data_IF_381265673543
#
_entry.id   IF_381265673543
#
_cell.length_a   1.000
_cell.length_b   1.000
_cell.length_c   1.000
_cell.angle_alpha   90.00
_cell.angle_beta   90.00
_cell.angle_gamma   90.00
#
_symmetry.space_group_name_H-M   'P 1'
#
loop_
_entity.id
_entity.type
_entity.pdbx_description
1 polymer ?
#
# COMPACT_ATOMS: atom_id res chain seq x y z
N UNK A 1 6.04 -9.74 -2.76
CA UNK A 1 7.52 -8.33 -2.73
C UNK A 1 6.53 -6.85 -2.54
N UNK A 2 6.15 -7.22 -0.94
CA UNK A 2 5.09 -6.08 -0.94
C UNK A 2 5.57 -5.00 0.58
N UNK A 3 6.49 -5.29 0.98
CA UNK A 3 6.71 -4.70 2.33
C UNK A 3 8.24 -4.03 2.98
N UNK A 4 8.61 -3.64 1.39
CA UNK A 4 10.01 -3.24 1.52
C UNK A 4 10.44 -1.98 1.66
N UNK A 5 9.25 -0.84 1.41
CA UNK A 5 9.63 0.34 1.72
C UNK A 5 9.11 1.11 2.80
N UNK A 6 9.72 0.80 3.78
CA UNK A 6 9.13 1.90 5.27
C UNK A 6 10.33 1.62 6.24
N UNK A 7 11.53 2.87 6.12
CA UNK A 7 12.46 3.27 7.07
C UNK A 7 13.37 4.40 6.35
N UNK A 8 12.50 5.96 6.51
CA UNK A 8 13.45 7.09 6.80
C UNK A 8 13.16 8.32 7.80
N UNK A 9 12.00 8.08 8.04
CA UNK A 9 11.61 9.49 9.11
C UNK A 9 10.85 8.89 10.07
N UNK A 10 11.17 8.31 11.09
CA UNK A 10 11.12 8.85 12.47
C UNK A 10 12.06 8.76 13.67
N UNK A 11 12.70 9.12 13.38
CA UNK A 11 13.86 9.00 14.83
C UNK A 11 14.02 10.77 15.13
N UNK A 12 13.61 11.37 16.13
CA UNK A 12 14.00 12.43 17.32
C UNK A 12 12.85 12.88 18.28
N UNK A 13 12.50 11.72 19.42
CA UNK A 13 12.12 12.43 20.51
C UNK A 13 11.99 11.57 21.59
N UNK A 14 12.99 11.13 22.29
CA UNK A 14 12.70 10.56 23.89
C UNK A 14 13.06 11.65 24.83
N UNK A 15 12.55 10.94 25.64
CA UNK A 15 11.59 12.02 26.93
C UNK A 15 12.88 12.52 28.09
N UNK A 16 13.52 13.46 28.62
CA UNK A 16 13.94 14.58 29.29
C UNK A 16 13.45 15.21 30.19
N UNK A 17 13.14 15.77 30.98
CA UNK A 17 12.83 16.40 31.64
C UNK A 17 12.75 17.96 31.87
N UNK A 18 12.03 18.94 32.18
CA UNK A 18 11.92 20.56 32.07
C UNK A 18 13.27 21.06 33.12
N UNK A 19 13.45 21.60 32.91
CA UNK A 19 13.94 23.23 33.78
C UNK A 19 14.14 24.51 32.86
N UNK A 20 13.10 25.38 33.12
CA UNK A 20 12.72 26.58 33.05
C UNK A 20 13.92 27.49 33.31
N UNK A 21 14.85 28.12 32.40
CA UNK A 21 15.40 29.51 32.63
C UNK A 21 15.19 30.25 31.67
N UNK A 22 15.41 32.11 31.55
CA UNK A 22 14.94 32.89 30.76
C UNK A 22 15.32 32.95 29.51
N UNK A 23 14.75 34.18 28.44
CA UNK A 23 15.21 34.06 27.56
C UNK A 23 16.17 35.42 27.42
N UNK A 24 16.58 35.90 26.43
CA UNK A 24 17.36 37.25 26.29
C UNK A 24 16.88 37.37 24.64
N UNK A 25 16.78 38.78 24.35
CA UNK A 25 16.41 39.50 23.37
C UNK A 25 16.85 39.56 21.67
N UNK A 26 16.40 39.43 21.03
CA UNK A 26 16.70 40.02 19.51
C UNK A 26 17.74 40.03 18.94
N UNK A 27 17.53 39.13 17.82
CA UNK A 27 18.84 39.83 16.39
C UNK A 27 18.10 39.52 15.44
N UNK A 28 18.08 40.94 14.94
CA UNK A 28 18.10 41.42 13.42
C UNK A 28 17.74 40.43 12.23
N UNK A 29 17.52 40.10 11.40
CA UNK A 29 17.56 39.47 10.41
C UNK A 29 18.05 40.38 9.17
N UNK A 30 19.34 40.43 8.64
CA UNK A 30 19.82 40.90 7.39
C UNK A 30 20.35 39.75 6.16
N UNK A 31 19.25 39.85 5.38
CA UNK A 31 19.26 39.29 3.91
C UNK A 31 20.88 39.03 3.90
N UNK A 32 21.17 37.82 3.34
CA UNK A 32 21.67 36.85 2.07
C UNK A 32 20.97 36.03 1.26
N UNK A 33 20.38 36.42 0.10
CA UNK A 33 19.98 35.37 -0.55
C UNK A 33 21.35 34.47 -1.10
N UNK A 34 21.42 33.12 -0.44
CA UNK A 34 22.46 32.35 -0.77
C UNK A 34 21.85 31.68 -1.73
N UNK A 35 21.57 31.45 -2.88
CA UNK A 35 21.39 30.74 -4.11
C UNK A 35 21.45 28.90 -4.01
N UNK A 36 20.64 28.51 -3.33
CA UNK A 36 20.92 27.09 -2.67
C UNK A 36 21.06 26.58 -3.98
N UNK A 37 22.56 26.34 -4.02
CA UNK A 37 23.06 24.58 -4.63
C UNK A 37 22.80 23.79 -3.89
N UNK A 38 21.66 23.44 -4.14
CA UNK A 38 21.16 21.26 -3.78
C UNK A 38 22.82 21.10 -4.51
N UNK A 39 23.52 20.06 -3.21
CA UNK A 39 24.54 19.26 -4.07
C UNK A 39 23.69 17.78 -3.87
N UNK A 40 23.33 17.54 -5.39
CA UNK A 40 22.87 16.56 -5.50
C UNK A 40 23.68 15.40 -5.22
N UNK A 41 23.74 14.69 -3.80
CA UNK A 41 24.03 13.17 -3.44
C UNK A 41 24.22 12.40 -4.45
N UNK A 42 25.90 11.80 -5.01
CA UNK A 42 25.68 10.95 -5.73
C UNK A 42 24.96 10.03 -5.83
N UNK A 43 24.33 8.85 -6.72
CA UNK A 43 23.74 7.75 -6.47
C UNK A 43 24.86 6.38 -6.70
N UNK A 44 24.61 5.76 -5.11
CA UNK A 44 25.89 5.00 -5.08
C UNK A 44 25.39 3.85 -5.85
N UNK A 45 25.94 3.17 -6.45
CA UNK A 45 26.22 1.97 -7.29
C UNK A 45 26.80 1.13 -6.71
N UNK A 46 26.41 -0.14 -6.39
CA UNK A 46 26.91 -1.38 -6.39
C UNK A 46 28.24 -2.10 -7.28
N UNK A 47 27.31 -1.61 -8.23
CA UNK A 47 28.29 -2.17 -9.66
C UNK A 47 28.43 -1.36 -10.96
N UNK A 48 29.84 -0.88 -10.94
CA UNK A 48 30.32 -0.04 -11.86
C UNK A 48 29.53 0.31 -13.54
N UNK A 49 29.59 -1.26 -13.72
CA UNK A 49 29.20 -1.50 -15.25
C UNK A 49 27.44 -1.16 -15.23
N UNK A 50 27.02 -1.84 -14.39
CA UNK A 50 25.62 -0.92 -14.52
C UNK A 50 25.38 0.80 -14.33
N UNK A 51 26.40 1.33 -13.61
CA UNK A 51 26.48 2.74 -13.46
C UNK A 51 26.79 3.18 -15.24
N UNK A 52 27.88 2.70 -15.46
CA UNK A 52 27.92 3.18 -17.39
C UNK A 52 26.49 2.66 -17.90
N UNK A 53 26.02 1.86 -17.95
CA UNK A 53 25.23 1.13 -18.83
C UNK A 53 23.98 2.10 -18.60
N UNK A 54 23.82 2.47 -17.23
CA UNK A 54 22.43 3.18 -17.06
C UNK A 54 22.46 5.22 -17.88
N UNK A 55 24.00 5.27 -17.53
CA UNK A 55 24.65 6.54 -17.86
C UNK A 55 24.21 6.58 -19.22
N UNK A 56 24.96 5.62 -20.31
CA UNK A 56 24.81 5.51 -22.11
C UNK A 56 23.53 5.33 -21.95
N UNK A 57 22.41 4.78 -21.81
CA UNK A 57 21.40 4.71 -21.91
C UNK A 57 20.47 5.88 -21.91
N UNK A 58 21.16 6.79 -20.65
CA UNK A 58 20.36 8.09 -20.53
C UNK A 58 20.91 9.03 -21.39
N UNK A 59 22.38 9.30 -22.17
CA UNK A 59 22.56 10.10 -23.08
C UNK A 59 22.06 9.50 -24.30
N UNK A 60 21.33 8.26 -24.56
CA UNK A 60 21.04 7.70 -25.82
C UNK A 60 19.52 8.76 -25.72
N UNK A 61 18.69 9.07 -24.79
CA UNK A 61 17.60 9.55 -24.16
C UNK A 61 17.71 11.08 -24.67
N UNK A 62 18.79 11.50 -24.02
CA UNK A 62 18.73 12.57 -24.34
C UNK A 62 18.04 13.93 -25.02
N UNK A 63 18.50 13.51 -26.66
CA UNK A 63 17.53 14.16 -27.92
C UNK A 63 16.17 14.47 -27.86
N UNK A 64 15.81 12.58 -27.62
CA UNK A 64 14.49 12.26 -27.74
C UNK A 64 13.38 12.89 -26.56
N UNK A 65 14.17 12.81 -25.28
CA UNK A 65 13.43 12.68 -24.40
C UNK A 65 13.69 13.98 -23.09
N UNK A 66 14.37 14.56 -23.84
CA UNK A 66 15.00 16.13 -23.24
C UNK A 66 15.85 15.83 -21.98
N UNK A 67 16.19 14.37 -21.46
CA UNK A 67 17.05 13.88 -19.73
C UNK A 67 18.22 14.86 -20.29
N UNK A 68 18.36 15.32 -18.84
CA UNK A 68 19.56 15.63 -18.22
C UNK A 68 20.47 15.09 -17.36
N UNK A 69 20.87 13.36 -18.21
CA UNK A 69 21.83 12.95 -17.35
C UNK A 69 22.41 13.01 -15.74
N UNK A 70 23.22 14.12 -15.98
CA UNK A 70 24.38 14.76 -15.14
C UNK A 70 23.29 15.24 -13.89
N UNK A 71 22.14 15.64 -13.83
CA UNK A 71 20.77 15.72 -12.97
C UNK A 71 20.40 14.16 -12.07
N UNK A 72 20.91 13.18 -11.92
CA UNK A 72 20.38 12.02 -11.93
C UNK A 72 20.64 11.87 -10.56
N UNK A 73 19.73 11.39 -9.43
CA UNK A 73 19.81 11.26 -8.21
C UNK A 73 18.76 10.23 -7.20
N UNK A 74 19.07 9.40 -6.40
CA UNK A 74 18.03 8.94 -6.20
C UNK A 74 16.54 9.55 -5.75
N UNK A 75 15.40 9.14 -5.92
CA UNK A 75 13.73 9.43 -5.81
C UNK A 75 13.11 8.80 -4.44
N UNK A 76 13.44 7.63 -4.52
CA UNK A 76 13.37 7.08 -3.36
C UNK A 76 14.01 5.60 -2.85
N UNK A 77 14.43 5.24 -1.72
CA UNK A 77 15.30 4.35 -1.32
C UNK A 77 14.24 2.89 -1.44
N UNK A 78 13.71 2.29 -1.90
CA UNK A 78 13.24 0.89 -1.78
C UNK A 78 13.89 -0.04 -1.48
N UNK A 79 13.28 -1.30 -0.82
CA UNK A 79 14.38 -2.44 -0.23
C UNK A 79 13.74 -3.18 -1.10
N UNK A 80 13.11 -2.96 -2.33
CA UNK A 80 13.12 -3.75 -3.51
C UNK A 80 14.68 -4.33 -4.38
N UNK A 81 14.39 -4.72 -5.11
CA UNK A 81 15.41 -4.75 -6.10
C UNK A 81 15.54 -3.88 -7.23
N UNK A 82 14.03 -3.52 -7.04
CA UNK A 82 13.91 -1.68 -8.08
C UNK A 82 14.68 -0.94 -7.48
N UNK A 83 15.26 0.45 -8.10
CA UNK A 83 15.74 1.52 -7.61
C UNK A 83 14.77 2.37 -8.76
N UNK A 84 14.60 3.79 -8.11
CA UNK A 84 13.90 4.58 -8.43
C UNK A 84 15.03 5.97 -8.51
N UNK A 85 15.48 6.31 -9.44
CA UNK A 85 16.37 7.94 -9.52
C UNK A 85 15.29 8.90 -10.22
N UNK A 86 15.57 9.94 -9.92
CA UNK A 86 15.09 11.22 -10.61
C UNK A 86 15.89 11.72 -11.31
N UNK A 87 15.56 12.67 -12.64
CA UNK A 87 16.40 12.55 -13.75
C UNK A 87 15.87 14.37 -14.35
N UNK A 88 16.09 15.46 -14.08
CA UNK A 88 15.61 16.39 -14.66
C UNK A 88 15.75 16.39 -15.91
N UNK A 89 15.00 17.23 -16.87
CA UNK A 89 14.64 17.60 -18.24
C UNK A 89 14.59 18.74 -18.59
N UNK A 90 14.78 18.75 -20.04
CA UNK A 90 15.06 20.62 -20.46
C UNK A 90 13.50 20.87 -20.79
N UNK A 91 12.25 19.79 -20.77
CA UNK A 91 11.09 20.39 -20.82
C UNK A 91 10.37 20.68 -19.47
N UNK A 92 11.01 20.97 -18.51
CA UNK A 92 11.17 21.73 -17.15
C UNK A 92 10.29 20.92 -16.30
N UNK A 93 9.84 19.32 -16.65
CA UNK A 93 9.58 18.49 -15.66
C UNK A 93 10.92 17.42 -15.33
N UNK A 94 10.41 16.93 -13.86
CA UNK A 94 11.49 15.76 -13.72
C UNK A 94 11.09 14.60 -14.12
N UNK A 95 11.43 13.59 -14.65
CA UNK A 95 11.45 12.15 -15.15
C UNK A 95 12.12 10.99 -14.07
N UNK A 96 11.14 9.89 -13.72
CA UNK A 96 11.88 9.22 -12.78
C UNK A 96 12.56 7.40 -13.89
N UNK A 97 13.40 7.36 -13.43
CA UNK A 97 14.62 6.23 -13.95
C UNK A 97 14.02 5.02 -13.46
N UNK A 98 13.55 3.77 -13.36
CA UNK A 98 13.56 2.71 -13.01
C UNK A 98 14.51 1.81 -13.34
N UNK A 99 15.12 1.35 -12.18
CA UNK A 99 16.73 0.21 -12.76
C UNK A 99 15.97 -1.01 -12.17
N UNK A 100 15.41 -1.82 -12.78
CA UNK A 100 15.16 -3.48 -12.28
C UNK A 100 16.04 -4.43 -12.82
N UNK A 101 16.95 -4.68 -12.16
CA UNK A 101 17.77 -5.60 -12.99
C UNK A 101 17.36 -6.98 -13.31
N UNK A 102 17.23 -7.61 -14.91
CA UNK A 102 16.50 -8.29 -15.46
C UNK A 102 16.53 -10.30 -14.92
N UNK A 103 17.78 -9.91 -13.86
CA UNK A 103 17.79 -10.98 -13.39
C UNK A 103 17.11 -11.20 -12.10
N UNK A 104 16.59 -10.57 -11.46
CA UNK A 104 15.86 -10.55 -10.55
C UNK A 104 14.24 -9.46 -10.65
N UNK A 105 14.02 -9.10 -11.78
CA UNK A 105 12.62 -7.82 -11.74
C UNK A 105 12.20 -8.58 -13.33
N UNK A 106 10.99 -8.69 -13.30
CA UNK A 106 10.22 -8.83 -14.85
C UNK A 106 9.70 -7.37 -14.71
N UNK A 107 9.63 -6.98 -15.47
CA UNK A 107 8.94 -5.56 -15.77
C UNK A 107 8.08 -5.70 -17.04
N UNK A 108 7.64 -6.99 -17.32
CA UNK A 108 6.33 -6.88 -18.43
C UNK A 108 4.98 -6.50 -17.81
N UNK A 109 4.69 -7.06 -16.33
CA UNK A 109 2.97 -6.52 -15.36
C UNK A 109 3.47 -4.95 -15.41
N UNK A 110 4.84 -4.63 -15.34
CA UNK A 110 4.30 -3.28 -14.65
C UNK A 110 3.98 -2.44 -16.19
N UNK A 111 4.57 -2.52 -17.33
CA UNK A 111 4.25 -2.22 -18.49
C UNK A 111 2.85 -2.00 -19.02
N UNK A 112 2.24 -3.84 -18.30
CA UNK A 112 1.03 -3.68 -18.86
C UNK A 112 0.04 -3.09 -17.93
N UNK A 113 -0.23 -3.48 -17.09
CA UNK A 113 -0.78 -2.50 -16.07
C UNK A 113 -0.81 -1.11 -16.10
N UNK A 114 0.13 -0.41 -16.33
CA UNK A 114 0.68 1.05 -16.51
C UNK A 114 -0.47 1.27 -17.92
N UNK A 115 -0.38 0.61 -18.77
CA UNK A 115 -0.81 1.01 -20.26
C UNK A 115 -2.61 0.71 -19.55
N UNK A 116 -2.49 -0.11 -19.04
CA UNK A 116 -4.73 -0.58 -18.43
C UNK A 116 -5.01 0.98 -17.80
N UNK A 117 -3.93 1.43 -16.70
CA UNK A 117 -4.54 2.48 -16.20
C UNK A 117 -4.55 3.86 -16.68
N UNK A 118 -3.75 3.86 -17.33
CA UNK A 118 -4.03 4.83 -18.80
C UNK A 118 -5.03 5.19 -19.59
N UNK A 119 -5.58 3.73 -19.98
CA UNK A 119 -6.72 3.57 -20.62
C UNK A 119 -7.77 3.51 -19.97
N UNK A 120 -8.04 3.65 -18.44
CA UNK A 120 -8.87 3.85 -17.36
C UNK A 120 -8.64 5.57 -17.54
N UNK A 121 -8.19 6.22 -17.83
CA UNK A 121 -8.11 7.59 -17.53
C UNK A 121 -7.37 7.82 -16.22
N UNK A 122 -6.59 6.87 -15.26
CA UNK A 122 -6.44 7.21 -14.43
C UNK A 122 -4.68 7.79 -14.71
N UNK A 123 -4.32 8.40 -13.66
CA UNK A 123 -2.89 8.74 -13.60
C UNK A 123 -1.83 7.54 -13.07
N UNK A 124 -1.38 7.12 -13.55
CA UNK A 124 -0.20 6.63 -13.22
C UNK A 124 1.37 6.86 -14.40
N UNK A 125 2.44 6.51 -13.85
CA UNK A 125 3.52 6.51 -14.57
C UNK A 125 3.33 6.11 -15.73
N UNK A 126 4.07 6.70 -16.47
CA UNK A 126 3.61 6.45 -18.06
C UNK A 126 5.05 6.61 -18.08
N UNK A 127 5.36 4.80 -19.36
CA UNK A 127 6.41 4.59 -19.52
C UNK A 127 6.55 4.98 -20.73
N UNK A 128 8.03 6.22 -20.93
CA UNK A 128 8.50 7.23 -22.14
C UNK A 128 9.18 6.62 -22.60
N UNK A 129 10.00 5.77 -21.87
CA UNK A 129 11.30 4.58 -22.84
C UNK A 129 11.69 3.02 -21.90
N UNK A 130 11.68 2.45 -22.30
CA UNK A 130 12.13 0.93 -21.88
C UNK A 130 13.05 0.42 -22.63
N UNK A 131 13.96 -0.13 -22.11
CA UNK A 131 15.20 -0.95 -22.25
C UNK A 131 14.92 -2.52 -21.53
N UNK A 132 14.36 -3.26 -22.15
CA UNK A 132 14.04 -4.58 -21.47
C UNK A 132 15.29 -5.37 -21.37
N UNK A 133 16.50 -5.47 -22.54
CA UNK A 133 17.73 -6.21 -22.40
C UNK A 133 17.94 -5.75 -20.90
N UNK A 134 18.17 -4.38 -20.01
CA UNK A 134 18.94 -4.21 -19.39
C UNK A 134 18.28 -4.03 -18.04
N UNK A 135 16.37 -3.55 -18.32
CA UNK A 135 15.89 -3.60 -17.22
C UNK A 135 15.95 -1.88 -16.42
N UNK A 136 15.96 -0.93 -17.25
CA UNK A 136 16.15 0.62 -17.22
C UNK A 136 14.32 0.85 -18.43
N UNK A 137 13.85 1.73 -16.99
CA UNK A 137 12.58 2.16 -17.62
C UNK A 137 12.29 4.20 -17.56
N UNK A 138 12.31 4.91 -18.14
CA UNK A 138 11.61 5.93 -18.20
C UNK A 138 10.55 6.24 -18.11
N UNK A 139 10.02 6.99 -17.27
CA UNK A 139 8.84 6.80 -16.48
C UNK A 139 8.29 8.76 -16.16
N UNK A 140 7.18 9.01 -16.55
CA UNK A 140 6.87 10.33 -15.87
C UNK A 140 6.49 10.39 -14.63
N UNK A 141 7.23 11.50 -13.68
CA UNK A 141 7.12 11.96 -12.50
C UNK A 141 6.09 12.41 -12.07
N UNK A 142 5.33 11.59 -10.77
CA UNK A 142 4.07 12.07 -9.97
C UNK A 142 4.07 13.14 -8.88
N UNK A 143 6.01 13.34 -8.51
CA UNK A 143 6.26 14.19 -7.45
C UNK A 143 6.64 13.40 -6.37
N UNK A 144 6.53 13.72 -5.01
CA UNK A 144 7.35 13.49 -4.08
C UNK A 144 6.77 13.38 -2.92
N UNK A 145 4.76 14.08 -2.74
CA UNK A 145 4.70 14.07 -1.94
C UNK A 145 2.79 12.72 -1.84
N UNK A 146 3.68 11.56 -1.14
CA UNK A 146 2.24 10.63 -0.96
C UNK A 146 0.67 11.22 -0.40
N UNK A 147 -0.36 10.65 -0.53
CA UNK A 147 -0.91 10.68 -0.36
C UNK A 147 -1.23 10.50 1.71
N UNK A 148 -0.24 9.70 1.73
CA UNK A 148 0.02 9.29 3.24
C UNK A 148 0.53 10.92 4.25
N UNK A 149 1.62 11.52 3.59
CA UNK A 149 2.23 12.41 4.10
C UNK A 149 1.25 13.67 3.89
N UNK A 150 0.17 13.79 3.09
CA UNK A 150 -0.90 14.48 3.28
C UNK A 150 -1.34 14.48 4.28
N UNK A 151 -1.91 13.33 5.26
CA UNK A 151 -3.03 12.88 5.44
C UNK A 151 -2.64 13.44 7.42
N UNK A 152 -3.67 14.23 7.92
CA UNK A 152 -3.78 14.94 9.34
C UNK A 152 -4.39 13.69 9.86
N UNK A 153 -3.88 12.89 10.77
CA UNK A 153 -3.97 12.17 11.68
C UNK A 153 -4.88 12.11 12.73
N UNK A 154 -4.40 13.87 13.39
CA UNK A 154 -5.35 14.04 14.36
C UNK A 154 -6.98 14.41 14.29
N UNK A 155 -6.91 15.31 12.80
CA UNK A 155 -7.95 15.41 12.07
C UNK A 155 -8.51 14.76 10.89
N UNK A 156 -9.41 13.34 11.58
CA UNK A 156 -9.85 12.61 10.54
C UNK A 156 -10.97 13.10 9.38
N UNK A 157 -11.51 13.87 9.72
CA UNK A 157 -12.53 14.79 8.95
C UNK A 157 -12.14 15.73 7.83
N UNK A 158 -10.57 15.93 7.88
CA UNK A 158 -10.43 17.23 7.30
C UNK A 158 -9.60 15.91 6.20
N UNK A 159 -9.09 14.70 5.96
CA UNK A 159 -9.04 13.76 4.92
C UNK A 159 -10.11 13.44 3.98
N UNK A 160 -11.15 13.78 4.29
CA UNK A 160 -12.60 13.01 3.96
C UNK A 160 -12.61 13.73 2.65
N UNK A 161 -11.88 14.97 2.15
CA UNK A 161 -11.66 14.86 0.50
C UNK A 161 -11.33 14.12 -0.26
N UNK A 162 -9.91 13.87 0.20
CA UNK A 162 -8.60 13.12 -0.29
C UNK A 162 -9.19 11.27 -0.75
N UNK A 163 -9.97 11.19 0.68
CA UNK A 163 -10.30 9.70 0.64
C UNK A 163 -11.66 9.29 -0.50
N UNK A 164 -12.49 10.58 -1.01
CA UNK A 164 -13.37 10.52 -2.00
C UNK A 164 -12.77 10.55 -2.85
N UNK A 165 -11.94 11.68 -3.06
CA UNK A 165 -10.59 11.16 -4.28
C UNK A 165 -10.15 9.74 -4.74
N UNK A 166 -9.47 8.98 -3.75
CA UNK A 166 -8.97 7.63 -3.86
C UNK A 166 -10.32 6.79 -4.23
N UNK A 167 -11.64 6.98 -3.46
CA UNK A 167 -12.27 6.47 -4.24
C UNK A 167 -13.14 6.67 -5.02
N UNK A 168 -12.86 7.57 -5.62
CA UNK A 168 -13.61 8.02 -7.49
C UNK A 168 -12.39 7.02 -7.53
N UNK A 169 -10.94 7.52 -8.35
CA UNK A 169 -9.94 6.34 -8.54
C UNK A 169 -10.09 5.10 -8.28
N UNK A 170 -10.50 4.53 -7.48
CA UNK A 170 -10.87 2.91 -6.84
C UNK A 170 -12.06 2.58 -8.06
N UNK A 171 -12.95 3.24 -7.76
CA UNK A 171 -14.48 2.52 -9.11
C UNK A 171 -13.95 2.95 -10.41
N UNK A 172 -13.14 3.81 -10.51
CA UNK A 172 -12.55 4.13 -12.37
C UNK A 172 -11.80 2.88 -12.31
N UNK A 173 -10.79 2.44 -11.98
CA UNK A 173 -10.21 1.47 -11.71
C UNK A 173 -11.22 -0.15 -12.06
N UNK A 174 -11.67 -0.42 -11.17
CA UNK A 174 -12.77 -1.13 -10.93
C UNK A 174 -13.59 -1.21 -12.46
N UNK A 175 -13.90 -0.64 -12.88
CA UNK A 175 -15.02 0.11 -14.02
C UNK A 175 -14.27 -0.90 -15.33
N UNK A 176 -12.72 -0.34 -15.46
CA UNK A 176 -11.98 -1.05 -16.34
C UNK A 176 -11.52 -2.35 -16.79
N UNK A 177 -12.54 -3.20 -15.48
CA UNK A 177 -11.89 -4.61 -16.00
C UNK A 177 -12.55 -5.34 -16.98
N UNK A 178 -11.85 -6.43 -17.55
CA UNK A 178 -12.19 -6.73 -18.37
C UNK A 178 -11.56 -8.63 -18.25
N UNK A 179 -12.31 -9.43 -18.02
CA UNK A 179 -12.07 -10.85 -17.88
C UNK A 179 -11.00 -11.08 -18.85
N UNK A 180 -10.00 -12.10 -18.42
CA UNK A 180 -8.81 -13.24 -18.48
C UNK A 180 -7.55 -11.63 -19.06
N UNK A 181 -8.13 -10.09 -18.78
CA UNK A 181 -7.00 -9.69 -19.00
C UNK A 181 -5.67 -9.55 -18.18
N UNK A 182 -6.26 -9.25 -16.89
CA UNK A 182 -5.08 -9.86 -15.26
C UNK A 182 -5.09 -11.20 -15.06
N UNK A 183 -4.14 -11.70 -14.04
CA UNK A 183 -3.93 -12.89 -13.49
C UNK A 183 -5.12 -12.92 -12.19
N UNK A 184 -5.62 -14.04 -12.27
CA UNK A 184 -7.16 -14.61 -11.51
C UNK A 184 -6.63 -14.45 -10.08
N UNK A 185 -7.21 -13.64 -8.66
CA UNK A 185 -7.12 -13.57 -7.83
C UNK A 185 -7.84 -14.80 -7.00
N UNK A 186 -7.33 -16.20 -7.13
CA UNK A 186 -8.08 -17.62 -7.00
C UNK A 186 -7.52 -17.78 -6.11
N UNK A 187 -8.47 -19.38 -5.28
CA UNK A 187 -8.11 -19.82 -4.11
C UNK A 187 -7.04 -20.32 -4.13
N UNK A 188 -6.34 -20.63 -4.56
CA UNK A 188 -4.75 -20.78 -4.62
C UNK A 188 -3.83 -19.75 -4.18
N UNK A 189 -4.16 -18.46 -4.49
CA UNK A 189 -3.59 -17.27 -4.10
C UNK A 189 -4.11 -17.01 -2.49
N UNK A 190 -5.20 -17.12 -2.45
CA UNK A 190 -5.59 -16.64 -1.12
C UNK A 190 -5.08 -17.41 -0.22
N UNK A 191 -5.64 -18.63 -0.05
CA UNK A 191 -5.04 -20.21 0.55
C UNK A 191 -3.43 -19.96 0.96
N UNK A 192 -2.43 -19.48 -0.47
CA UNK A 192 -1.29 -18.94 0.06
C UNK A 192 -0.52 -17.99 0.78
N UNK A 193 -1.34 -16.83 0.51
CA UNK A 193 -1.61 -15.91 1.40
C UNK A 193 -2.11 -16.08 3.03
N UNK A 194 -2.81 -16.74 3.23
CA UNK A 194 -3.49 -17.25 4.57
C UNK A 194 -2.24 -17.90 5.52
N UNK A 195 -1.75 -19.18 4.80
CA UNK A 195 -0.93 -19.88 5.54
C UNK A 195 0.13 -19.03 5.80
N UNK A 196 0.92 -17.95 5.20
CA UNK A 196 1.89 -16.92 6.14
C UNK A 196 1.33 -16.60 7.22
N UNK A 197 0.14 -16.85 8.14
CA UNK A 197 -0.41 -16.60 9.21
C UNK A 197 0.30 -17.91 10.49
N UNK A 198 -0.23 -18.86 9.74
CA UNK A 198 0.15 -20.07 10.61
C UNK A 198 1.42 -20.11 10.77
N UNK A 199 2.31 -20.10 9.38
CA UNK A 199 3.60 -20.38 8.87
C UNK A 199 4.65 -19.65 9.68
N UNK A 200 4.23 -18.34 9.85
CA UNK A 200 5.52 -17.09 10.27
C UNK A 200 4.81 -16.86 11.67
N UNK A 201 3.41 -16.26 11.45
CA UNK A 201 3.01 -15.27 12.49
C UNK A 201 3.00 -16.71 14.21
N UNK A 202 2.18 -17.79 13.76
CA UNK A 202 2.42 -18.66 15.25
C UNK A 202 3.42 -19.58 15.19
N UNK A 203 3.86 -20.19 14.29
CA UNK A 203 5.10 -21.20 14.43
C UNK A 203 5.89 -20.45 14.79
N UNK A 204 6.72 -19.70 13.59
CA UNK A 204 8.30 -18.51 13.90
C UNK A 204 8.04 -17.66 15.09
N UNK A 205 7.15 -17.00 15.45
CA UNK A 205 7.17 -15.64 15.88
C UNK A 205 6.60 -16.26 17.28
N UNK A 206 5.80 -17.11 17.31
CA UNK A 206 4.77 -17.33 18.70
C UNK A 206 5.23 -18.50 19.14
N UNK A 207 6.08 -19.96 18.49
CA UNK A 207 6.84 -20.71 18.99
C UNK A 207 5.72 -21.93 19.20
N UNK A 208 4.32 -21.91 19.22
CA UNK A 208 3.70 -23.02 18.45
C UNK A 208 3.92 -23.86 17.51
N UNK A 209 3.03 -25.12 18.26
CA UNK A 209 3.07 -26.09 17.35
C UNK A 209 1.18 -26.24 16.77
N UNK A 210 1.26 -25.70 15.34
CA UNK A 210 0.17 -25.77 14.51
C UNK A 210 -0.45 -26.77 14.53
N UNK A 211 -1.00 -27.90 15.15
CA UNK A 211 -1.58 -29.32 15.39
C UNK A 211 -3.12 -29.04 15.88
N UNK A 212 -3.92 -30.25 15.85
CA UNK A 212 -4.67 -30.85 16.12
C UNK A 212 -5.94 -29.65 16.22
N UNK A 213 -6.51 -29.17 17.55
CA UNK A 213 -7.90 -28.53 17.31
C UNK A 213 -7.66 -26.94 16.63
N UNK A 214 -6.10 -26.46 17.02
CA UNK A 214 -5.96 -25.24 16.60
C UNK A 214 -5.50 -25.09 14.57
N UNK A 215 -5.10 -26.26 14.30
CA UNK A 215 -5.26 -26.68 12.42
C UNK A 215 -6.49 -26.55 12.37
N UNK A 216 -7.47 -27.64 12.82
CA UNK A 216 -8.60 -27.71 12.08
C UNK A 216 -9.54 -26.32 12.47
N UNK A 217 -9.03 -25.36 13.52
CA UNK A 217 -9.70 -23.97 13.35
C UNK A 217 -9.36 -23.06 12.47
N UNK A 218 -8.23 -23.11 12.22
CA UNK A 218 -7.76 -22.29 11.22
C UNK A 218 -8.19 -22.73 9.79
N UNK A 219 -7.97 -23.85 9.62
CA UNK A 219 -8.66 -24.88 8.02
C UNK A 219 -9.77 -24.52 7.72
N UNK A 220 -11.31 -24.41 9.03
CA UNK A 220 -12.29 -24.38 8.63
C UNK A 220 -12.32 -22.75 8.42
N UNK A 221 -11.52 -21.71 9.24
CA UNK A 221 -12.00 -20.32 8.81
C UNK A 221 -11.19 -20.02 7.71
N UNK A 222 -10.23 -20.62 6.93
CA UNK A 222 -9.50 -20.30 6.21
C UNK A 222 -11.02 -20.59 4.73
N UNK A 223 -10.83 -21.92 4.44
CA UNK A 223 -11.99 -22.39 3.71
C UNK A 223 -13.36 -21.49 3.52
N UNK A 224 -13.53 -20.65 4.86
CA UNK A 224 -14.93 -19.88 4.47
C UNK A 224 -14.48 -18.69 4.27
N UNK A 225 -13.58 -18.21 4.64
CA UNK A 225 -13.03 -16.72 4.53
C UNK A 225 -12.85 -16.96 2.54
N UNK A 226 -12.06 -17.73 2.05
CA UNK A 226 -11.93 -17.43 0.65
C UNK A 226 -13.21 -17.71 0.41
N UNK A 227 -14.05 -18.63 0.40
CA UNK A 227 -15.81 -19.61 -0.51
C UNK A 227 -16.17 -17.41 -0.49
N UNK A 228 -16.69 -16.82 0.78
CA UNK A 228 -17.01 -16.24 0.77
C UNK A 228 -16.52 -14.91 0.12
N UNK A 229 -15.04 -14.81 -0.16
CA UNK A 229 -14.43 -13.92 -0.82
C UNK A 229 -14.55 -14.13 -2.29
N UNK A 230 -14.44 -15.11 -2.70
CA UNK A 230 -14.47 -15.49 -4.31
C UNK A 230 -15.95 -15.86 -5.08
N UNK A 231 -16.72 -15.49 -3.98
CA UNK A 231 -18.20 -15.24 -4.29
C UNK A 231 -18.69 -13.97 -5.19
N UNK A 232 -17.62 -13.09 -4.46
CA UNK A 232 -18.02 -11.43 -4.26
C UNK A 232 -17.86 -11.45 -6.36
N UNK A 233 -18.34 -10.19 -6.18
CA UNK A 233 -17.94 -10.05 -8.00
C UNK A 233 -16.19 -9.55 -8.31
N UNK A 234 -15.48 -10.42 -9.24
CA UNK A 234 -14.25 -10.23 -9.85
C UNK A 234 -14.02 -9.11 -10.36
N UNK A 235 -13.44 -7.92 -10.31
CA UNK A 235 -12.80 -6.16 -10.47
C UNK A 235 -11.16 -6.73 -10.68
N UNK A 236 -10.49 -5.47 -11.25
CA UNK A 236 -9.34 -5.18 -11.47
C UNK A 236 -9.29 -4.88 -9.88
N UNK A 237 -8.01 -5.32 -9.20
CA UNK A 237 -7.62 -5.14 -7.68
C UNK A 237 -6.29 -4.88 -7.92
N UNK A 238 -5.76 -3.43 -7.39
CA UNK A 238 -4.57 -3.11 -7.24
C UNK A 238 -3.37 -4.18 -6.31
N UNK A 239 -4.25 -4.18 -5.36
CA UNK A 239 -4.11 -5.36 -3.91
C UNK A 239 -3.19 -4.44 -2.88
N UNK A 240 -2.53 -3.11 -3.67
CA UNK A 240 -2.16 -2.31 -2.82
C UNK A 240 -2.39 -0.97 -2.64
N UNK A 241 -4.09 -0.75 -2.74
CA UNK A 241 -4.12 0.50 -2.69
C UNK A 241 -4.61 1.28 -1.31
N UNK A 242 -3.56 2.02 -1.39
CA UNK A 242 -3.55 2.64 -0.05
C UNK A 242 -2.42 4.27 0.21
N UNK A 243 -3.15 4.67 1.18
CA UNK A 243 -2.22 6.38 1.00
C UNK A 243 -1.17 6.73 0.97
N UNK A 244 -0.31 5.00 0.58
CA UNK A 244 1.22 5.81 0.54
C UNK A 244 1.38 5.54 -1.13
N UNK A 245 0.03 4.92 -1.83
CA UNK A 245 0.57 4.61 -3.03
C UNK A 245 0.18 5.04 -4.12
N UNK A 246 -0.37 6.14 -2.86
CA UNK A 246 -1.41 6.91 -4.15
C UNK A 246 -0.94 8.67 -3.75
N UNK A 247 -0.50 8.97 -5.35
CA UNK A 247 0.42 10.74 -4.89
C UNK A 247 -0.24 11.83 -5.08
N UNK A 248 -0.09 12.70 -4.35
CA UNK A 248 -1.12 14.03 -4.09
C UNK A 248 -0.67 14.46 -5.76
N UNK A 249 -2.05 15.43 -5.97
CA UNK A 249 -1.98 15.99 -7.49
C UNK A 249 -0.76 16.92 -7.62
N UNK A 250 -0.06 16.50 -9.08
CA UNK A 250 0.94 18.12 -9.55
C UNK A 250 0.08 18.33 -10.39
N UNK A 251 -0.16 19.67 -10.18
CA UNK A 251 -0.96 20.68 -11.42
C UNK A 251 -2.51 20.73 -11.23
N UNK A 252 -2.89 21.57 -12.12
CA UNK A 252 -4.31 21.79 -12.47
C UNK A 252 -5.77 20.58 -12.17
N UNK A 253 -5.17 19.22 -12.76
CA UNK A 253 -5.78 18.32 -12.62
C UNK A 253 -6.88 17.84 -11.55
N UNK A 254 -6.22 18.22 -10.51
CA UNK A 254 -6.32 17.34 -9.54
C UNK A 254 -6.68 16.12 -9.05
N UNK A 255 -5.75 15.26 -10.03
CA UNK A 255 -6.47 13.74 -9.59
C UNK A 255 -4.99 13.42 -9.03
N UNK A 256 -5.55 12.31 -8.10
CA UNK A 256 -4.52 11.73 -7.80
C UNK A 256 -3.51 10.65 -8.29
N UNK A 257 -1.96 10.11 -8.50
CA UNK A 257 -1.54 9.52 -9.03
C UNK A 257 -1.62 8.29 -8.21
N UNK A 258 -1.39 6.76 -9.05
CA UNK A 258 -1.22 5.17 -8.62
C UNK A 258 -0.04 4.90 -8.69
N UNK A 259 0.95 4.33 -7.60
CA UNK A 259 1.57 3.51 -7.87
C UNK A 259 1.38 2.23 -7.19
N UNK A 260 2.89 1.69 -7.37
CA UNK A 260 2.75 0.02 -7.31
C UNK A 260 1.76 -1.19 -7.54
N UNK A 261 1.30 -1.04 -8.94
CA UNK A 261 0.30 -1.55 -9.10
C UNK A 261 0.73 -2.57 -10.35
N UNK A 262 2.01 -2.94 -10.26
CA UNK A 262 2.51 -4.34 -10.90
C UNK A 262 1.81 -5.65 -10.95
N UNK A 263 1.38 -5.33 -9.79
CA UNK A 263 0.85 -6.83 -8.82
C UNK A 263 -0.37 -7.14 -9.04
N UNK A 264 -1.69 -5.93 -9.57
CA UNK A 264 -2.69 -6.04 -10.08
C UNK A 264 -3.48 -7.26 -10.56
N UNK A 265 -4.35 -8.05 -10.24
CA UNK A 265 -5.00 -9.01 -10.19
C UNK A 265 -6.60 -9.07 -10.89
N UNK A 266 -7.20 -10.16 -11.44
CA UNK A 266 -8.48 -9.85 -11.61
C UNK A 266 -9.13 -10.74 -9.74
N UNK A 267 -10.18 -9.92 -9.37
CA UNK A 267 -10.38 -10.47 -7.93
C UNK A 267 -11.73 -9.54 -7.30
N UNK A 268 -12.17 -9.92 -5.78
CA UNK A 268 -13.04 -9.64 -5.35
C UNK A 268 -12.82 -7.83 -5.38
N UNK A 269 -14.60 -7.31 -5.40
CA UNK A 269 -14.34 -6.01 -5.45
C UNK A 269 -14.04 -5.19 -4.38
N UNK A 270 -14.56 -5.74 -3.68
CA UNK A 270 -14.14 -5.50 -2.23
C UNK A 270 -12.58 -5.34 -1.38
N UNK A 271 -11.46 -6.15 -1.98
CA UNK A 271 -10.60 -6.00 -1.60
C UNK A 271 -9.69 -4.54 -1.55
N UNK A 272 -9.71 -3.87 -2.41
CA UNK A 272 -9.09 -2.76 -2.64
C UNK A 272 -9.43 -1.48 -1.64
N UNK A 273 -10.61 -1.60 -1.53
CA UNK A 273 -11.69 -0.92 -0.26
C UNK A 273 -11.44 -0.93 1.19
N UNK A 274 -11.26 -2.45 1.27
CA UNK A 274 -10.60 -2.75 2.76
C UNK A 274 -9.32 -2.84 2.44
N UNK A 275 -8.50 -2.57 1.76
CA UNK A 275 -6.71 -2.27 1.54
C UNK A 275 -7.18 -0.62 2.12
N UNK A 276 -7.42 -0.19 1.40
CA UNK A 276 -8.08 1.56 1.38
C UNK A 276 -8.22 1.98 3.23
N UNK A 277 -9.06 1.18 3.57
CA UNK A 277 -9.96 2.02 4.68
C UNK A 277 -9.08 0.61 6.35
N UNK A 278 -8.59 -0.41 5.77
CA UNK A 278 -8.26 -1.25 7.16
C UNK A 278 -6.65 -1.21 6.91
N UNK A 279 -5.81 -0.02 6.34
CA UNK A 279 -4.55 0.15 6.37
C UNK A 279 -3.27 -0.64 6.91
N UNK A 280 -2.74 -1.36 6.82
CA UNK A 280 -1.51 -1.36 7.58
C UNK A 280 -1.05 -0.40 8.19
N UNK A 281 -0.39 0.50 7.82
CA UNK A 281 0.39 1.75 9.13
C UNK A 281 -0.95 2.95 9.09
N UNK A 282 -1.91 3.20 8.90
CA UNK A 282 -2.77 3.85 9.67
C UNK A 282 -3.75 3.15 9.91
N UNK A 283 -4.66 3.78 11.40
CA UNK A 283 -5.65 3.38 11.61
C UNK A 283 -6.70 4.58 11.51
N UNK A 284 -7.95 4.42 11.46
CA UNK A 284 -9.37 5.17 11.44
C UNK A 284 -10.21 5.17 12.49
N UNK A 285 -10.15 5.65 13.08
CA UNK A 285 -12.24 5.47 13.90
C UNK A 285 -12.83 4.78 13.50
N UNK A 286 -14.04 4.09 13.73
CA UNK A 286 -15.15 3.06 12.74
C UNK A 286 -15.94 4.30 12.06
N UNK A 287 -16.42 5.12 12.49
CA UNK A 287 -17.20 6.17 12.00
C UNK A 287 -16.51 6.68 10.81
N UNK A 288 -15.68 6.70 11.07
CA UNK A 288 -14.65 7.20 9.71
C UNK A 288 -14.71 6.43 8.82
N UNK A 289 -14.03 5.09 9.26
CA UNK A 289 -14.42 3.94 7.96
C UNK A 289 -15.58 3.92 7.64
N UNK A 290 -16.27 3.78 8.50
CA UNK A 290 -17.65 3.56 7.90
C UNK A 290 -18.51 4.46 6.85
N UNK A 291 -18.18 6.24 6.62
CA UNK A 291 -18.93 6.80 6.15
C UNK A 291 -17.64 6.71 4.80
N UNK A 292 -16.69 6.92 4.94
CA UNK A 292 -16.19 6.48 3.58
C UNK A 292 -16.41 5.25 2.73
N UNK A 293 -17.11 4.29 3.53
CA UNK A 293 -17.03 2.85 3.14
C UNK A 293 -18.39 3.00 2.39
N UNK A 294 -19.24 3.36 3.24
CA UNK A 294 -20.92 4.05 2.53
C UNK A 294 -20.79 4.74 1.94
N UNK A 295 -19.92 6.02 1.04
CA UNK A 295 -19.91 6.79 0.16
C UNK A 295 -19.11 5.55 -1.10
N UNK A 296 -18.00 4.89 -0.65
CA UNK A 296 -17.76 3.88 -2.14
C UNK A 296 -19.14 3.14 -2.35
N UNK A 297 -19.56 2.74 -1.58
CA UNK A 297 -21.01 1.69 -1.53
C UNK A 297 -21.83 2.41 -2.69
N UNK A 298 -22.42 3.75 -2.39
CA UNK A 298 -23.20 4.38 -3.04
C UNK A 298 -23.04 4.84 -4.20
N UNK A 299 -21.65 4.86 -4.11
CA UNK A 299 -21.38 5.07 -5.89
C UNK A 299 -20.76 3.64 -6.53
N UNK A 300 -20.30 2.92 -5.79
CA UNK A 300 -20.57 1.65 -6.61
C UNK A 300 -21.66 1.01 -7.41
N UNK A 301 -22.54 0.79 -6.31
CA UNK A 301 -23.97 0.60 -6.69
C UNK A 301 -24.70 1.37 -7.72
N UNK A 302 -24.62 2.46 -7.63
CA UNK A 302 -25.34 3.14 -8.83
C UNK A 302 -24.26 3.11 -10.18
N UNK A 303 -23.16 2.45 -10.60
CA UNK A 303 -22.48 2.06 -11.44
C UNK A 303 -22.31 0.64 -11.90
N UNK A 304 -23.24 -0.28 -11.50
CA UNK A 304 -23.43 -1.66 -11.61
C UNK A 304 -22.14 -2.55 -10.76
N UNK A 305 -21.30 -2.04 -9.97
CA UNK A 305 -20.26 -2.71 -9.44
C UNK A 305 -20.54 -3.76 -8.30
N UNK A 306 -21.67 -3.64 -7.67
CA UNK A 306 -22.64 -4.37 -6.38
C UNK A 306 -23.88 -5.21 -7.23
N UNK A 307 -23.73 -5.50 -8.03
CA UNK A 307 -24.83 -6.68 -8.56
C UNK A 307 -24.64 -7.83 -8.50
N UNK A 308 -24.59 -8.24 -7.34
CA UNK A 308 -24.74 -9.32 -6.28
C UNK A 308 -25.03 -9.56 -5.00
N UNK A 309 -26.10 -10.58 -5.18
CA UNK A 309 -26.88 -10.87 -3.94
C UNK A 309 -27.78 -9.25 -3.52
N UNK A 310 -28.23 -9.36 -2.25
CA UNK A 310 -28.42 -7.96 -1.93
C UNK A 310 -27.57 -6.61 -1.79
N UNK A 311 -26.07 -6.67 -1.77
CA UNK A 311 -25.91 -5.61 -2.22
C UNK A 311 -25.79 -4.42 -2.25
N UNK A 312 -26.38 -4.11 -3.19
CA UNK A 312 -27.26 -3.01 -4.24
C UNK A 312 -28.15 -2.38 -3.49
N UNK A 313 -28.78 -3.06 -2.49
CA UNK A 313 -29.96 -2.44 -1.62
C UNK A 313 -29.20 -2.69 -0.03
N UNK A 314 -28.39 -3.47 0.73
CA UNK A 314 -28.25 -3.42 1.99
C UNK A 314 -26.79 -3.41 1.80
N UNK A 315 -26.31 -2.36 3.00
CA UNK A 315 -25.46 -1.78 2.86
C UNK A 315 -24.17 -2.88 3.84
N UNK A 316 -25.42 -3.13 4.50
CA UNK A 316 -24.90 -3.92 5.35
C UNK A 316 -24.46 -5.47 5.63
N UNK A 317 -24.87 -5.99 4.31
CA UNK A 317 -24.51 -7.61 3.55
C UNK A 317 -23.06 -7.53 2.43
N UNK A 318 -22.63 -6.12 2.44
CA UNK A 318 -21.55 -5.19 1.72
C UNK A 318 -20.44 -5.28 2.62
N UNK A 319 -20.62 -4.47 3.43
CA UNK A 319 -19.53 -4.02 4.69
C UNK A 319 -19.02 -5.67 5.18
N UNK A 320 -19.96 -6.21 5.44
CA UNK A 320 -19.67 -8.07 6.26
C UNK A 320 -18.67 -8.21 5.49
N UNK A 321 -18.51 -8.15 4.14
CA UNK A 321 -17.85 -8.80 2.77
C UNK A 321 -16.62 -8.12 3.15
N UNK A 322 -16.52 -6.69 2.92
CA UNK A 322 -15.51 -5.72 3.18
C UNK A 322 -14.61 -6.09 4.24
N UNK A 323 -15.22 -6.62 6.10
CA UNK A 323 -14.75 -6.98 6.29
C UNK A 323 -14.30 -7.81 6.93
N UNK A 324 -14.99 -9.32 6.39
CA UNK A 324 -14.14 -10.39 5.84
C UNK A 324 -12.81 -10.26 5.11
N UNK A 325 -13.09 -9.40 3.94
CA UNK A 325 -11.47 -9.42 3.38
C UNK A 325 -10.78 -8.63 3.85
N UNK A 326 -10.59 -8.02 4.53
CA UNK A 326 -10.01 -7.32 5.36
C UNK A 326 -9.44 -8.28 6.53
N UNK A 327 -9.94 -8.95 7.26
CA UNK A 327 -9.27 -10.16 7.85
C UNK A 327 -8.35 -11.12 6.91
N UNK A 328 -8.69 -11.23 5.82
CA UNK A 328 -8.00 -12.02 4.90
C UNK A 328 -6.92 -11.66 4.67
N UNK A 329 -6.56 -10.12 4.62
CA UNK A 329 -5.64 -9.26 4.95
C UNK A 329 -5.00 -9.14 6.14
N UNK A 330 -5.44 -8.85 6.83
CA UNK A 330 -4.89 -8.76 8.13
C UNK A 330 -4.04 -9.94 8.54
N UNK A 331 -4.79 -11.19 8.53
CA UNK A 331 -4.22 -12.71 8.46
C UNK A 331 -2.74 -12.38 7.76
N UNK A 332 -3.04 -12.10 6.78
CA UNK A 332 -1.39 -12.29 5.75
C UNK A 332 -0.25 -11.69 6.23
N UNK A 333 -1.24 -10.14 6.52
CA UNK A 333 -0.25 -9.20 6.67
C UNK A 333 0.18 -9.31 8.21
N UNK A 334 0.10 -9.64 9.05
CA UNK A 334 0.28 -10.46 10.50
C UNK A 334 1.72 -11.43 10.10
N UNK A 335 1.52 -12.45 9.04
CA UNK A 335 2.36 -13.05 8.73
C UNK A 335 3.56 -12.68 8.10
N UNK A 336 3.52 -11.89 6.98
CA UNK A 336 4.12 -10.96 6.23
C UNK A 336 5.01 -10.43 7.14
N UNK A 337 4.67 -9.84 8.52
CA UNK A 337 5.30 -8.92 9.29
C UNK A 337 6.26 -9.64 10.12
N UNK A 338 6.10 -11.04 10.26
CA UNK A 338 6.86 -12.09 11.19
C UNK A 338 7.83 -12.12 10.07
N UNK A 339 7.43 -12.50 8.71
CA UNK A 339 8.71 -13.07 8.12
C UNK A 339 9.51 -12.11 7.86
N UNK A 340 9.16 -10.77 7.89
CA UNK A 340 10.14 -9.66 7.25
C UNK A 340 11.20 -9.50 8.53
N UNK A 341 10.41 -9.38 9.69
CA UNK A 341 11.66 -9.27 11.10
C UNK A 341 12.50 -10.71 11.03
N UNK A 342 11.99 -11.82 10.83
CA UNK A 342 12.54 -13.04 11.03
C UNK A 342 13.91 -13.38 10.27
N UNK A 343 13.33 -13.45 9.03
CA UNK A 343 14.26 -13.98 7.54
C UNK A 343 14.91 -13.14 7.38
N UNK A 344 14.45 -11.23 7.22
CA UNK A 344 15.20 -10.07 6.33
C UNK A 344 15.65 -9.54 7.39
N UNK A 345 15.55 -9.38 8.96
CA UNK A 345 16.40 -9.06 9.73
C UNK A 345 15.71 -7.35 10.21
N UNK A 346 14.28 -7.59 9.75
CA UNK A 346 13.91 -6.22 9.29
C UNK A 346 12.46 -5.67 10.95
N UNK A 347 13.36 -5.62 12.02
CA UNK A 347 12.54 -5.61 13.44
C UNK A 347 11.56 -4.62 13.72
N UNK A 348 11.46 -3.27 12.69
CA UNK A 348 10.64 -2.64 13.17
C UNK A 348 9.19 -3.15 12.90
N UNK A 349 9.23 -3.94 12.07
CA UNK A 349 7.32 -4.84 11.79
C UNK A 349 6.88 -5.26 12.67
N UNK A 350 7.53 -5.76 13.81
CA UNK A 350 6.67 -6.62 14.74
C UNK A 350 6.11 -5.91 15.37
N UNK A 351 6.90 -4.70 15.46
CA UNK A 351 6.29 -3.79 16.23
C UNK A 351 4.70 -3.16 15.88
N UNK A 352 4.39 -3.82 14.95
CA UNK A 352 3.31 -3.01 14.45
C UNK A 352 2.15 -4.49 14.51
N UNK A 353 2.89 -5.43 15.01
CA UNK A 353 1.74 -6.56 15.15
C UNK A 353 0.92 -6.47 15.35
N UNK A 354 0.76 -5.71 17.04
CA UNK A 354 -0.37 -5.75 18.06
C UNK A 354 -1.92 -5.31 17.07
N UNK A 355 -1.37 -4.29 16.15
CA UNK A 355 -2.68 -3.69 15.36
C UNK A 355 -3.19 -4.48 14.85
N UNK A 356 -2.34 -5.66 13.93
CA UNK A 356 -3.16 -6.59 12.73
C UNK A 356 -3.63 -7.74 13.93
N UNK A 357 -3.49 -7.82 15.18
CA UNK A 357 -4.28 -8.71 16.00
C UNK A 357 -5.56 -7.98 16.46
N UNK A 358 -5.46 -6.90 17.03
CA UNK A 358 -6.55 -6.15 17.34
C UNK A 358 -7.63 -5.95 15.96
N UNK A 359 -7.38 -5.65 14.96
CA UNK A 359 -8.40 -6.07 13.92
C UNK A 359 -8.41 -7.46 13.25
N UNK A 360 -8.00 -8.71 13.67
CA UNK A 360 -8.84 -9.59 13.58
C UNK A 360 -9.48 -10.13 14.47
N UNK A 361 -9.32 -9.39 16.08
CA UNK A 361 -10.39 -9.83 17.21
C UNK A 361 -11.76 -8.86 16.63
N UNK A 362 -10.92 -7.69 16.05
CA UNK A 362 -12.58 -6.89 16.26
C UNK A 362 -13.60 -7.26 15.32
N UNK A 363 -13.14 -7.85 13.95
CA UNK A 363 -13.86 -8.48 12.97
C UNK A 363 -14.51 -9.62 13.60
N UNK A 364 -13.19 -10.35 14.00
CA UNK A 364 -13.76 -11.51 14.54
C UNK A 364 -14.94 -11.92 15.71
N UNK A 365 -15.10 -11.01 16.84
CA UNK A 365 -16.18 -10.47 17.57
C UNK A 365 -17.38 -10.34 16.89
N UNK A 366 -17.43 -10.12 16.09
CA UNK A 366 -18.91 -9.49 15.30
C UNK A 366 -19.35 -10.18 14.33
N UNK A 367 -18.96 -11.80 14.29
CA UNK A 367 -19.17 -12.66 13.39
C UNK A 367 -19.27 -14.08 13.82
N UNK A 368 -20.45 -14.49 14.23
CA UNK A 368 -20.82 -16.19 15.01
C UNK A 368 -19.82 -16.87 14.16
N UNK A 369 -19.73 -17.31 12.53
CA UNK A 369 -18.74 -17.88 12.34
C UNK A 369 -17.54 -17.83 12.51
N UNK A 370 -16.92 -16.94 12.62
CA UNK A 370 -15.47 -16.32 13.28
C UNK A 370 -15.05 -16.24 14.74
N UNK A 371 -16.01 -16.92 15.50
CA UNK A 371 -15.95 -17.00 16.80
C UNK A 371 -14.59 -18.32 17.28
N UNK A 372 -14.83 -19.31 16.66
CA UNK A 372 -13.57 -20.11 16.58
C UNK A 372 -12.02 -19.55 16.42
N UNK A 373 -12.07 -18.54 15.66
CA UNK A 373 -11.21 -18.15 15.09
C UNK A 373 -10.87 -16.87 16.43
N UNK A 374 -11.60 -16.24 16.74
CA UNK A 374 -11.72 -15.14 18.00
C UNK A 374 -10.97 -15.91 19.37
N UNK A 375 -11.80 -17.08 19.78
CA UNK A 375 -10.97 -17.83 21.14
C UNK A 375 -9.38 -18.16 20.40
N UNK A 376 -9.04 -18.76 19.64
CA UNK A 376 -7.92 -18.84 19.01
C UNK A 376 -7.02 -17.99 19.65
N UNK A 377 -7.56 -16.66 18.25
CA UNK A 377 -6.31 -15.45 18.64
C UNK A 377 -6.01 -15.09 20.21
N UNK A 378 -7.42 -15.19 21.44
CA UNK A 378 -7.21 -14.72 22.71
C UNK A 378 -6.38 -16.07 23.57
N UNK A 379 -6.17 -17.10 23.08
CA UNK A 379 -5.70 -18.10 23.80
C UNK A 379 -4.27 -17.78 23.41
N UNK A 380 -3.84 -17.03 22.10
CA UNK A 380 -2.73 -17.21 21.68
C UNK A 380 -1.87 -15.85 22.57
N UNK A 381 -2.88 -14.94 22.59
CA UNK A 381 -2.05 -13.32 23.14
C UNK A 381 -2.78 -12.63 24.62
N UNK A 382 -3.54 -13.92 24.84
CA UNK A 382 -4.31 -13.46 25.85
C UNK A 382 -5.49 -12.55 25.89
N UNK A 383 -6.34 -12.15 27.25
CA UNK A 383 -7.25 -11.35 26.61
C UNK A 383 -7.53 -10.28 27.08
N UNK A 384 -6.11 -10.00 27.59
CA UNK A 384 -5.71 -8.55 28.19
C UNK A 384 -5.52 -7.50 27.34
N UNK A 385 -5.60 -7.24 26.10
CA UNK A 385 -4.96 -6.54 24.97
C UNK A 385 -6.32 -5.25 24.51
N UNK A 386 -7.56 -5.54 24.24
CA UNK A 386 -8.87 -5.03 24.57
C UNK A 386 -8.95 -3.73 25.13
N UNK A 387 -8.07 -2.99 25.25
CA UNK A 387 -8.45 -1.05 25.92
C UNK A 387 -8.26 -0.36 24.94
N UNK A 388 -9.10 -0.19 23.92
CA UNK A 388 -8.43 0.77 22.60
C UNK A 388 -10.04 0.73 21.63
N UNK A 389 -10.98 -0.11 21.55
CA UNK A 389 -11.83 0.01 20.77
C UNK A 389 -12.65 -0.38 21.12
N UNK A 390 -13.66 0.61 22.20
CA UNK A 390 -15.40 0.51 22.45
C UNK A 390 -15.90 0.81 21.18
N UNK A 391 -16.53 -0.11 20.58
CA UNK A 391 -17.17 0.15 19.69
C UNK A 391 -18.40 0.10 20.49
N UNK A 392 -19.20 1.45 20.25
CA UNK A 392 -20.26 2.13 20.69
C UNK A 392 -21.43 0.54 20.93
N UNK A 393 -22.09 0.24 21.97
CA UNK A 393 -23.28 -0.99 22.22
C UNK A 393 -24.22 -0.20 21.94
N UNK A 394 -24.68 -0.37 20.59
CA UNK A 394 -26.78 -0.15 20.07
C UNK A 394 -26.88 -1.06 21.13
#
# INVERSE_FOLDING_TARGET
MFVEWIIHECCRCGPHNVKRHPLPSFFTWNETLNLHQTSHAAVPWADPQRQLACQTWLESLAATQGVLPQTLRIASADASFRRYLRVDSQRGASLIVMDAPPDKENCEPFVKVAQLMKAAGLKAPEVLAWDAPQGFMLLTDLGDQTMMSAIDAQNPQANHGLYMQAVDVLIAWQLSSKPGVLPPYDEALLQRELSLFPDWYLTRHRGLQVEGKMRSTLDNTFQTLVARNLAAPSVFVHRDFMPRNLMMPTGQDGALGVLDFQDAVCGPVTYDVASLMRDAFLTWEEDFVLDITIRYWEKARKVGLLDFEDWHQDFGAFYRAVEWMGLQRHLKVAGIFARLTLRDGKEKYLADAPRFIAYIRATASRYIELKPLLRLIEEVEGTDGVTGFAFGRL
#
